data_IF_023504051706
#
_entry.id   IF_023504051706
#
_cell.length_a   1.000
_cell.length_b   1.000
_cell.length_c   1.000
_cell.angle_alpha   90.00
_cell.angle_beta   90.00
_cell.angle_gamma   90.00
#
_symmetry.space_group_name_H-M   'P 1'
#
loop_
_entity.id
_entity.type
_entity.pdbx_description
1 polymer ?
2 polymer ?
3 polymer ?
#
loop_
_entity_poly.entity_id
_entity_poly.type
_entity_poly.pdbx_seq_one_letter_code
_entity_poly.pdbx_strand_id
1 'polydeoxyribonucleotide' '(DT)(DA)(DT)(DA)(DT)(DA)(DT)(DA)(DT)(DA)(DT)(DA)' ?
#
# COMPACT_ATOMS: atom_id res chain seq x y z
N UNK C 7 25.17 0.54 5.83
CA UNK C 7 25.23 -0.80 6.40
C UNK C 7 25.01 -0.75 7.91
N UNK C 8 24.61 -1.88 8.49
CA UNK C 8 24.41 -1.99 9.93
C UNK C 8 25.61 -2.72 10.52
N UNK C 9 26.10 -2.22 11.65
CA UNK C 9 27.15 -2.91 12.39
C UNK C 9 27.19 -2.32 13.79
N UNK C 10 27.06 -3.17 14.80
CA UNK C 10 27.20 -2.76 16.18
C UNK C 10 26.28 -1.60 16.51
N UNK C 11 26.63 -0.41 16.01
CA UNK C 11 25.97 0.81 16.43
C UNK C 11 24.51 0.84 16.03
N UNK C 12 24.13 0.10 14.99
CA UNK C 12 22.77 0.23 14.47
C UNK C 12 21.74 -0.23 15.49
N UNK C 13 22.02 -1.34 16.19
CA UNK C 13 21.09 -1.83 17.19
C UNK C 13 20.90 -0.79 18.29
N UNK C 14 21.99 -0.21 18.78
CA UNK C 14 21.88 0.82 19.80
C UNK C 14 21.12 2.02 19.28
N UNK C 15 21.35 2.41 18.03
CA UNK C 15 20.69 3.58 17.50
C UNK C 15 19.19 3.36 17.40
N UNK C 16 18.77 2.15 17.02
CA UNK C 16 17.33 1.86 17.01
C UNK C 16 16.78 1.82 18.44
N UNK C 17 17.56 1.28 19.37
CA UNK C 17 17.13 1.23 20.77
C UNK C 17 16.88 2.61 21.34
N UNK C 18 17.78 3.56 21.09
CA UNK C 18 17.72 4.83 21.78
C UNK C 18 16.42 5.57 21.47
N UNK C 19 15.99 5.53 20.22
CA UNK C 19 14.92 6.43 19.79
C UNK C 19 13.52 5.90 20.10
N UNK C 20 13.40 4.69 20.65
CA UNK C 20 12.09 4.22 21.08
C UNK C 20 11.65 4.87 22.38
N UNK C 21 12.59 5.45 23.12
CA UNK C 21 12.30 5.92 24.47
C UNK C 21 11.26 7.04 24.46
N UNK C 22 11.42 8.01 23.54
CA UNK C 22 10.52 9.16 23.55
C UNK C 22 9.09 8.75 23.25
N UNK C 23 8.87 8.01 22.18
CA UNK C 23 7.50 7.63 21.82
C UNK C 23 6.92 6.63 22.80
N UNK C 24 7.78 5.86 23.47
CA UNK C 24 7.25 4.93 24.46
C UNK C 24 6.84 5.65 25.74
N UNK C 25 7.64 6.62 26.20
CA UNK C 25 7.23 7.37 27.38
C UNK C 25 6.05 8.27 27.05
N UNK C 26 5.89 8.62 25.78
CA UNK C 26 4.69 9.34 25.40
C UNK C 26 3.43 8.52 25.55
N UNK C 27 3.48 7.25 25.12
CA UNK C 27 2.26 6.44 25.14
C UNK C 27 1.99 5.87 26.52
N UNK C 28 3.02 5.70 27.34
CA UNK C 28 2.77 5.24 28.70
C UNK C 28 1.96 6.25 29.49
N UNK C 29 2.40 7.50 29.51
CA UNK C 29 1.69 8.60 30.15
C UNK C 29 1.43 9.66 29.10
N UNK C 30 0.16 9.94 28.81
CA UNK C 30 -0.19 10.59 27.56
C UNK C 30 0.03 12.10 27.63
N UNK C 31 -0.65 12.77 28.55
CA UNK C 31 -0.53 14.22 28.63
C UNK C 31 0.17 14.57 29.94
N UNK C 32 0.80 13.58 30.55
CA UNK C 32 1.55 13.77 31.78
C UNK C 32 2.99 13.29 31.56
N UNK C 33 3.81 14.16 30.97
CA UNK C 33 5.20 13.80 30.78
C UNK C 33 6.07 14.27 31.94
N UNK C 34 5.99 15.58 32.24
CA UNK C 34 6.84 16.15 33.27
C UNK C 34 6.56 15.52 34.62
N UNK C 35 5.29 15.33 34.94
CA UNK C 35 4.92 14.79 36.23
C UNK C 35 5.34 13.32 36.37
N UNK C 36 5.01 12.50 35.39
CA UNK C 36 5.20 11.07 35.53
C UNK C 36 6.68 10.71 35.40
N UNK C 37 7.38 11.27 34.40
CA UNK C 37 8.70 10.76 34.07
C UNK C 37 9.69 10.99 35.19
N UNK C 38 9.35 11.84 36.16
CA UNK C 38 10.28 12.10 37.25
C UNK C 38 10.56 10.87 38.10
N UNK C 39 9.53 10.07 38.34
CA UNK C 39 9.68 8.92 39.22
C UNK C 39 10.59 7.88 38.59
N UNK C 40 11.53 7.29 39.34
CA UNK C 40 12.45 6.33 38.74
C UNK C 40 11.78 5.05 38.25
N UNK C 41 10.69 4.64 38.90
CA UNK C 41 10.10 3.34 38.58
C UNK C 41 9.68 3.29 37.12
N UNK C 42 8.96 4.33 36.66
CA UNK C 42 8.46 4.32 35.29
C UNK C 42 9.62 4.27 34.31
N UNK C 43 10.72 4.94 34.64
CA UNK C 43 11.91 4.82 33.81
C UNK C 43 12.38 3.37 33.74
N UNK C 44 12.38 2.66 34.87
CA UNK C 44 12.75 1.25 34.85
C UNK C 44 11.84 0.44 33.95
N UNK C 45 10.53 0.62 34.07
CA UNK C 45 9.60 -0.20 33.29
C UNK C 45 9.71 0.11 31.81
N UNK C 46 9.78 1.39 31.44
CA UNK C 46 9.78 1.73 30.03
C UNK C 46 11.10 1.34 29.39
N UNK C 47 12.20 1.46 30.13
CA UNK C 47 13.45 0.84 29.74
C UNK C 47 13.25 -0.64 29.44
N UNK C 48 12.72 -1.39 30.41
CA UNK C 48 12.63 -2.82 30.26
C UNK C 48 11.78 -3.19 29.06
N UNK C 49 10.74 -2.42 28.78
CA UNK C 49 9.88 -2.71 27.64
C UNK C 49 10.58 -2.43 26.32
N UNK C 50 11.30 -1.32 26.22
CA UNK C 50 11.86 -0.94 24.93
C UNK C 50 13.00 -1.84 24.49
N UNK C 51 13.44 -2.75 25.35
CA UNK C 51 14.49 -3.71 24.99
C UNK C 51 13.96 -4.87 24.17
N UNK C 52 12.71 -5.29 24.39
CA UNK C 52 12.19 -6.46 23.71
C UNK C 52 11.82 -6.15 22.26
N UNK C 53 11.48 -4.90 21.98
CA UNK C 53 11.10 -4.55 20.61
C UNK C 53 12.30 -4.68 19.67
N UNK C 54 13.48 -4.24 20.11
CA UNK C 54 14.67 -4.46 19.29
C UNK C 54 14.99 -5.93 19.17
N UNK C 55 14.75 -6.71 20.23
CA UNK C 55 14.98 -8.14 20.15
C UNK C 55 14.11 -8.77 19.08
N UNK C 56 12.83 -8.41 19.04
CA UNK C 56 11.96 -8.92 17.99
C UNK C 56 12.41 -8.45 16.61
N UNK C 57 12.84 -7.19 16.50
CA UNK C 57 13.25 -6.69 15.20
C UNK C 57 14.47 -7.43 14.67
N UNK C 58 15.54 -7.48 15.47
CA UNK C 58 16.79 -8.06 14.97
C UNK C 58 16.68 -9.57 14.86
N UNK C 59 15.93 -10.21 15.76
CA UNK C 59 15.82 -11.66 15.70
C UNK C 59 15.01 -12.11 14.50
N UNK C 60 14.08 -11.28 14.04
CA UNK C 60 13.18 -11.65 12.97
C UNK C 60 13.50 -10.92 11.67
N UNK C 61 14.73 -10.50 11.47
CA UNK C 61 15.13 -9.81 10.26
C UNK C 61 16.15 -10.59 9.45
N UNK C 62 16.57 -11.76 9.92
CA UNK C 62 17.67 -12.47 9.29
C UNK C 62 17.34 -12.90 7.87
N UNK C 63 16.10 -13.28 7.61
CA UNK C 63 15.76 -13.75 6.27
C UNK C 63 16.06 -12.69 5.22
N UNK C 64 15.64 -11.46 5.49
CA UNK C 64 15.89 -10.38 4.54
C UNK C 64 17.37 -10.14 4.35
N UNK C 65 18.14 -10.15 5.44
CA UNK C 65 19.57 -9.89 5.33
C UNK C 65 20.26 -10.99 4.53
N UNK C 66 19.87 -12.25 4.70
CA UNK C 66 20.52 -13.31 3.95
C UNK C 66 20.13 -13.29 2.48
N UNK C 67 18.88 -12.95 2.17
CA UNK C 67 18.53 -12.77 0.76
C UNK C 67 19.32 -11.63 0.15
N UNK C 68 19.46 -10.54 0.89
CA UNK C 68 20.28 -9.42 0.45
C UNK C 68 21.72 -9.85 0.25
N UNK C 69 22.19 -10.74 1.12
CA UNK C 69 23.55 -11.27 0.98
C UNK C 69 23.72 -12.04 -0.31
N UNK C 70 22.77 -12.94 -0.60
CA UNK C 70 22.88 -13.77 -1.80
C UNK C 70 22.82 -12.93 -3.06
N UNK C 71 22.03 -11.85 -3.04
CA UNK C 71 21.89 -11.04 -4.24
C UNK C 71 23.21 -10.41 -4.68
N UNK C 72 24.08 -10.05 -3.72
CA UNK C 72 25.22 -9.20 -4.03
C UNK C 72 26.25 -9.90 -4.91
N UNK C 73 26.66 -11.12 -4.55
CA UNK C 73 27.75 -11.76 -5.28
C UNK C 73 27.31 -12.10 -6.70
N UNK C 74 26.05 -12.49 -6.85
CA UNK C 74 25.52 -12.75 -8.19
C UNK C 74 25.49 -11.46 -9.00
N UNK C 75 25.08 -10.35 -8.38
CA UNK C 75 25.07 -9.08 -9.08
C UNK C 75 26.47 -8.66 -9.51
N UNK C 76 27.46 -8.92 -8.66
CA UNK C 76 28.81 -8.44 -8.93
C UNK C 76 29.45 -9.19 -10.08
N UNK C 77 29.08 -10.46 -10.26
CA UNK C 77 29.78 -11.30 -11.22
C UNK C 77 29.51 -10.87 -12.67
N UNK C 78 28.43 -10.13 -12.88
CA UNK C 78 28.13 -9.57 -14.20
C UNK C 78 28.63 -8.14 -14.36
N UNK C 79 29.35 -7.61 -13.39
CA UNK C 79 29.83 -6.24 -13.50
C UNK C 79 28.72 -5.22 -13.52
N UNK C 80 27.65 -5.47 -12.77
CA UNK C 80 26.51 -4.56 -12.70
C UNK C 80 26.96 -3.30 -11.95
N UNK C 81 26.68 -2.11 -12.47
CA UNK C 81 27.09 -0.89 -11.78
C UNK C 81 26.23 -0.66 -10.55
N UNK C 82 26.64 0.25 -9.66
CA UNK C 82 25.91 0.39 -8.39
C UNK C 82 24.44 0.77 -8.55
N UNK C 83 24.08 1.53 -9.58
CA UNK C 83 22.76 2.14 -9.62
C UNK C 83 21.66 1.08 -9.66
N UNK C 84 21.82 0.06 -10.50
CA UNK C 84 20.79 -0.96 -10.64
C UNK C 84 20.85 -2.02 -9.56
N UNK C 85 21.87 -2.00 -8.71
CA UNK C 85 21.97 -3.06 -7.71
C UNK C 85 20.76 -3.05 -6.77
N UNK C 86 20.22 -1.89 -6.42
CA UNK C 86 19.04 -1.87 -5.57
C UNK C 86 17.83 -2.50 -6.22
N UNK C 87 17.59 -2.16 -7.49
CA UNK C 87 16.44 -2.75 -8.19
C UNK C 87 16.62 -4.25 -8.35
N UNK C 88 17.87 -4.71 -8.42
CA UNK C 88 18.11 -6.16 -8.32
C UNK C 88 17.84 -6.67 -6.91
N UNK C 89 18.18 -5.86 -5.90
CA UNK C 89 17.93 -6.22 -4.51
C UNK C 89 16.45 -6.44 -4.26
N UNK C 90 15.61 -5.88 -5.12
CA UNK C 90 14.17 -6.05 -4.99
C UNK C 90 13.76 -7.52 -4.87
N UNK C 91 14.08 -8.34 -5.88
CA UNK C 91 13.68 -9.76 -5.81
C UNK C 91 14.09 -10.44 -4.54
N UNK C 92 15.27 -10.13 -4.01
CA UNK C 92 15.72 -10.82 -2.80
C UNK C 92 14.57 -10.97 -1.82
N UNK C 93 13.97 -9.86 -1.42
CA UNK C 93 12.94 -10.01 -0.40
C UNK C 93 11.55 -10.01 -1.01
N UNK C 94 11.43 -9.60 -2.28
CA UNK C 94 10.17 -9.82 -2.99
C UNK C 94 9.86 -11.31 -3.12
N UNK C 95 10.88 -12.15 -2.97
CA UNK C 95 10.71 -13.58 -3.13
C UNK C 95 10.90 -14.34 -1.82
N UNK C 96 11.78 -13.88 -0.93
CA UNK C 96 11.95 -14.57 0.34
C UNK C 96 10.88 -14.17 1.34
N UNK C 97 9.87 -13.41 0.91
CA UNK C 97 8.74 -13.08 1.77
C UNK C 97 7.43 -13.61 1.25
N UNK C 98 7.10 -13.34 -0.02
CA UNK C 98 5.79 -13.73 -0.53
C UNK C 98 5.75 -15.19 -0.93
N UNK C 99 6.88 -15.75 -1.34
CA UNK C 99 6.85 -17.08 -1.92
C UNK C 99 7.17 -18.17 -0.91
N UNK C 100 8.34 -18.10 -0.28
CA UNK C 100 8.88 -19.29 0.37
C UNK C 100 8.45 -19.38 1.83
N UNK C 101 8.39 -18.25 2.55
CA UNK C 101 7.97 -18.33 3.94
C UNK C 101 6.49 -18.61 4.09
N UNK C 102 5.64 -17.90 3.36
CA UNK C 102 4.20 -18.02 3.60
C UNK C 102 3.37 -18.38 2.38
N UNK C 103 3.88 -18.22 1.16
CA UNK C 103 3.16 -18.59 -0.05
C UNK C 103 1.80 -17.92 -0.14
N UNK C 104 1.80 -16.60 -0.31
CA UNK C 104 0.59 -15.96 -0.82
C UNK C 104 0.21 -16.64 -2.13
N UNK C 105 -1.06 -16.52 -2.50
CA UNK C 105 -1.54 -17.34 -3.59
C UNK C 105 -1.10 -16.95 -4.99
N UNK C 106 0.19 -17.06 -5.30
CA UNK C 106 0.68 -16.82 -6.64
C UNK C 106 1.72 -17.87 -7.02
N UNK C 107 1.91 -18.05 -8.32
CA UNK C 107 3.02 -18.86 -8.81
C UNK C 107 4.22 -17.97 -9.15
N UNK C 108 5.37 -18.60 -9.32
CA UNK C 108 6.62 -17.85 -9.46
C UNK C 108 6.68 -17.09 -10.79
N UNK C 109 6.34 -17.77 -11.88
CA UNK C 109 6.57 -17.19 -13.20
C UNK C 109 5.81 -15.89 -13.40
N UNK C 110 4.58 -15.83 -12.90
CA UNK C 110 3.78 -14.62 -13.08
C UNK C 110 4.37 -13.45 -12.30
N UNK C 111 4.92 -13.70 -11.10
CA UNK C 111 5.60 -12.64 -10.37
C UNK C 111 6.87 -12.19 -11.11
N UNK C 112 7.62 -13.15 -11.65
CA UNK C 112 8.75 -12.83 -12.49
C UNK C 112 8.36 -11.91 -13.62
N UNK C 113 7.22 -12.19 -14.24
CA UNK C 113 6.71 -11.32 -15.31
C UNK C 113 6.28 -9.97 -14.76
N UNK C 114 5.68 -9.96 -13.57
CA UNK C 114 5.15 -8.72 -13.01
C UNK C 114 6.24 -7.70 -12.78
N UNK C 115 7.33 -8.08 -12.10
CA UNK C 115 8.33 -7.07 -11.79
C UNK C 115 9.12 -6.69 -13.04
N UNK C 116 9.25 -7.64 -13.96
CA UNK C 116 9.81 -7.30 -15.26
C UNK C 116 8.92 -6.29 -15.97
N UNK C 117 7.62 -6.31 -15.66
CA UNK C 117 6.73 -5.22 -16.08
C UNK C 117 6.96 -3.97 -15.24
N UNK C 118 8.02 -3.95 -14.42
CA UNK C 118 8.38 -2.70 -13.76
C UNK C 118 9.79 -2.29 -14.14
N UNK C 119 10.53 -3.15 -14.83
CA UNK C 119 11.90 -2.81 -15.18
C UNK C 119 12.09 -2.41 -16.64
N UNK C 120 11.01 -2.19 -17.40
CA UNK C 120 11.16 -2.08 -18.86
C UNK C 120 12.03 -0.92 -19.33
N UNK C 121 12.35 -0.97 -20.63
CA UNK C 121 12.60 0.24 -21.39
C UNK C 121 11.28 0.79 -21.91
N UNK C 122 11.33 1.94 -22.56
CA UNK C 122 10.20 2.45 -23.31
C UNK C 122 10.73 3.19 -24.54
N UNK C 123 10.91 2.44 -25.63
CA UNK C 123 11.50 3.04 -26.83
C UNK C 123 10.50 3.85 -27.64
N UNK C 124 9.31 3.35 -27.99
CA UNK C 124 8.40 4.22 -28.74
C UNK C 124 7.38 4.90 -27.85
N UNK C 131 16.07 0.14 -28.48
CA UNK C 131 17.08 -0.44 -27.60
C UNK C 131 16.63 -1.81 -27.08
N UNK C 132 17.57 -2.57 -26.55
CA UNK C 132 17.25 -3.84 -25.90
C UNK C 132 16.96 -3.57 -24.43
N UNK C 133 15.69 -3.33 -24.12
CA UNK C 133 15.34 -3.01 -22.75
C UNK C 133 15.37 -4.16 -21.81
N UNK C 134 15.69 -5.35 -22.31
CA UNK C 134 15.92 -6.48 -21.44
C UNK C 134 17.39 -6.87 -21.43
N UNK C 135 18.21 -6.25 -22.27
CA UNK C 135 19.64 -6.48 -22.33
C UNK C 135 20.30 -5.11 -22.40
N UNK C 136 20.70 -4.58 -21.24
CA UNK C 136 21.35 -3.27 -21.17
C UNK C 136 22.80 -3.40 -21.60
N UNK C 137 23.40 -2.28 -21.96
CA UNK C 137 24.82 -2.21 -22.30
C UNK C 137 25.54 -1.46 -21.18
N UNK C 138 26.71 -1.95 -20.79
CA UNK C 138 27.44 -1.39 -19.67
C UNK C 138 28.90 -1.18 -20.05
N UNK C 139 29.53 -0.18 -19.44
CA UNK C 139 30.94 0.12 -19.65
C UNK C 139 31.68 -0.25 -18.37
N UNK C 140 32.68 -1.11 -18.50
CA UNK C 140 33.47 -1.53 -17.36
C UNK C 140 34.57 -0.55 -17.03
N UNK C 141 35.34 -0.91 -16.00
CA UNK C 141 36.46 -0.08 -15.56
C UNK C 141 37.59 -0.06 -16.59
N UNK C 142 37.82 -1.15 -17.29
CA UNK C 142 38.87 -1.24 -18.29
C UNK C 142 38.43 -0.72 -19.65
N UNK C 143 37.18 -0.29 -19.79
CA UNK C 143 36.66 0.13 -21.07
C UNK C 143 36.10 -0.98 -21.93
N UNK C 144 36.07 -2.21 -21.43
CA UNK C 144 35.48 -3.32 -22.17
C UNK C 144 33.96 -3.28 -22.00
N UNK C 145 33.25 -3.04 -23.11
CA UNK C 145 31.79 -3.03 -23.07
C UNK C 145 31.24 -4.46 -23.15
N UNK C 146 30.28 -4.77 -22.28
CA UNK C 146 29.63 -6.06 -22.26
C UNK C 146 28.19 -5.89 -21.78
N UNK C 147 27.35 -6.86 -22.13
CA UNK C 147 25.91 -6.75 -21.94
C UNK C 147 25.39 -7.90 -21.10
N UNK C 148 24.29 -7.66 -20.39
CA UNK C 148 23.65 -8.66 -19.55
C UNK C 148 22.15 -8.60 -19.77
N UNK C 149 21.49 -9.75 -19.72
CA UNK C 149 20.04 -9.81 -19.83
C UNK C 149 19.45 -9.93 -18.44
N UNK C 150 18.34 -9.23 -18.20
CA UNK C 150 17.66 -9.33 -16.91
C UNK C 150 17.02 -10.69 -16.69
N UNK C 151 16.50 -11.31 -17.75
CA UNK C 151 15.75 -12.55 -17.57
C UNK C 151 16.60 -13.64 -16.93
N UNK C 152 17.80 -13.86 -17.48
CA UNK C 152 18.64 -14.94 -16.97
C UNK C 152 19.20 -14.61 -15.59
N UNK C 153 19.56 -13.35 -15.35
CA UNK C 153 20.09 -13.03 -14.04
C UNK C 153 19.02 -13.18 -12.98
N UNK C 154 17.76 -12.86 -13.31
CA UNK C 154 16.66 -13.12 -12.40
C UNK C 154 16.45 -14.61 -12.17
N UNK C 155 16.49 -15.41 -13.25
CA UNK C 155 16.34 -16.85 -13.05
C UNK C 155 17.43 -17.37 -12.11
N UNK C 156 18.66 -16.87 -12.29
CA UNK C 156 19.75 -17.27 -11.42
C UNK C 156 19.48 -16.86 -9.99
N UNK C 157 18.95 -15.65 -9.78
CA UNK C 157 18.76 -15.25 -8.38
C UNK C 157 17.68 -16.09 -7.70
N UNK C 158 16.57 -16.44 -8.37
CA UNK C 158 15.57 -17.21 -7.62
C UNK C 158 16.05 -18.64 -7.37
N UNK C 159 16.66 -19.28 -8.38
CA UNK C 159 17.01 -20.68 -8.10
C UNK C 159 18.18 -20.74 -7.12
N UNK C 160 19.07 -19.74 -7.14
CA UNK C 160 20.12 -19.68 -6.12
C UNK C 160 19.54 -19.47 -4.73
N UNK C 161 18.54 -18.59 -4.61
CA UNK C 161 17.93 -18.39 -3.30
C UNK C 161 17.23 -19.66 -2.82
N UNK C 162 16.54 -20.35 -3.72
CA UNK C 162 15.88 -21.60 -3.34
C UNK C 162 16.86 -22.66 -2.89
N UNK C 163 17.97 -22.84 -3.60
CA UNK C 163 18.97 -23.80 -3.15
C UNK C 163 19.60 -23.37 -1.83
N UNK C 164 19.85 -22.07 -1.67
CA UNK C 164 20.42 -21.57 -0.41
C UNK C 164 19.47 -21.85 0.75
N UNK C 165 18.18 -21.62 0.54
CA UNK C 165 17.20 -21.90 1.58
C UNK C 165 17.14 -23.40 1.88
N UNK D 3 -18.88 -16.53 27.94
CA UNK D 3 -18.90 -16.36 26.49
C UNK D 3 -19.88 -15.31 26.03
N UNK D 4 -19.70 -14.83 24.81
CA UNK D 4 -20.57 -13.79 24.28
C UNK D 4 -20.45 -12.48 25.02
N UNK D 5 -19.22 -11.98 25.16
CA UNK D 5 -19.02 -10.73 25.89
C UNK D 5 -19.72 -9.55 25.25
N UNK D 6 -19.54 -9.38 23.94
CA UNK D 6 -20.11 -8.23 23.24
C UNK D 6 -20.02 -8.49 21.73
N UNK D 7 -20.43 -7.49 20.95
CA UNK D 7 -20.42 -7.57 19.48
C UNK D 7 -19.87 -6.25 18.93
N UNK D 8 -18.56 -6.17 18.76
CA UNK D 8 -17.94 -4.94 18.32
C UNK D 8 -18.27 -4.64 16.86
N UNK D 9 -18.43 -3.39 16.50
CA UNK D 9 -18.69 -3.03 15.12
C UNK D 9 -17.74 -1.98 14.74
N UNK D 10 -17.24 -2.06 13.55
CA UNK D 10 -16.20 -1.20 13.01
C UNK D 10 -16.70 -0.49 11.77
N UNK D 11 -16.69 0.83 11.81
CA UNK D 11 -17.26 1.65 10.74
C UNK D 11 -16.86 3.11 10.99
N UNK D 12 -17.15 3.96 10.02
CA UNK D 12 -16.88 5.39 10.13
C UNK D 12 -18.10 6.02 10.79
N UNK D 13 -17.91 6.57 11.99
CA UNK D 13 -19.03 6.89 12.88
C UNK D 13 -19.06 8.35 13.30
N UNK D 14 -18.76 9.27 12.39
CA UNK D 14 -18.96 10.71 12.61
C UNK D 14 -18.12 11.28 13.74
N UNK D 15 -17.32 10.46 14.42
CA UNK D 15 -16.40 10.97 15.43
C UNK D 15 -15.00 10.42 15.31
N UNK D 16 -14.71 9.64 14.26
CA UNK D 16 -13.37 9.10 14.10
C UNK D 16 -12.33 10.20 14.02
N UNK D 17 -12.69 11.34 13.43
CA UNK D 17 -11.78 12.46 13.31
C UNK D 17 -11.22 12.85 14.68
N UNK D 18 -12.12 13.05 15.64
CA UNK D 18 -11.68 13.56 16.93
C UNK D 18 -10.93 12.50 17.72
N UNK D 19 -11.34 11.24 17.63
CA UNK D 19 -10.59 10.18 18.28
C UNK D 19 -9.15 10.15 17.78
N UNK D 20 -8.99 10.13 16.46
CA UNK D 20 -7.66 10.08 15.86
C UNK D 20 -6.83 11.29 16.28
N UNK D 21 -7.40 12.49 16.14
CA UNK D 21 -6.65 13.69 16.45
C UNK D 21 -6.25 13.71 17.92
N UNK D 22 -7.17 13.37 18.82
CA UNK D 22 -6.86 13.42 20.22
C UNK D 22 -5.78 12.45 20.63
N UNK D 23 -5.88 11.20 20.16
CA UNK D 23 -4.88 10.21 20.56
C UNK D 23 -3.49 10.59 20.02
N UNK D 24 -3.44 11.01 18.76
CA UNK D 24 -2.12 11.35 18.22
C UNK D 24 -1.60 12.69 18.73
N UNK D 25 -2.46 13.55 19.28
CA UNK D 25 -1.98 14.74 19.99
C UNK D 25 -1.43 14.38 21.35
N UNK D 26 -2.11 13.46 22.03
CA UNK D 26 -1.62 13.00 23.32
C UNK D 26 -0.24 12.37 23.20
N UNK D 27 -0.02 11.60 22.15
CA UNK D 27 1.29 10.98 21.99
C UNK D 27 2.36 12.01 21.66
N UNK D 28 2.07 12.93 20.74
CA UNK D 28 3.12 13.83 20.27
C UNK D 28 3.30 15.09 21.11
N UNK D 29 2.47 15.32 22.13
CA UNK D 29 2.66 16.55 22.91
C UNK D 29 4.03 16.57 23.58
N UNK D 30 4.52 15.42 24.01
CA UNK D 30 5.85 15.35 24.60
C UNK D 30 6.92 15.51 23.52
N UNK D 31 6.57 15.20 22.27
CA UNK D 31 7.57 15.02 21.24
C UNK D 31 8.14 16.35 20.77
N UNK D 32 7.29 17.36 20.58
CA UNK D 32 7.68 18.60 19.94
C UNK D 32 7.34 19.85 20.71
N UNK D 33 6.43 19.78 21.67
CA UNK D 33 5.92 20.99 22.29
C UNK D 33 4.47 21.24 21.90
N UNK D 34 3.80 22.07 22.71
CA UNK D 34 2.35 22.16 22.62
C UNK D 34 1.90 22.78 21.30
N UNK D 35 2.49 23.93 20.92
CA UNK D 35 2.01 24.65 19.75
C UNK D 35 2.16 23.84 18.48
N UNK D 36 3.35 23.30 18.25
CA UNK D 36 3.57 22.51 17.05
C UNK D 36 2.69 21.27 17.03
N UNK D 37 2.54 20.61 18.17
CA UNK D 37 1.71 19.42 18.22
C UNK D 37 0.26 19.76 17.90
N UNK D 38 -0.25 20.86 18.44
CA UNK D 38 -1.62 21.25 18.16
C UNK D 38 -1.81 21.58 16.68
N UNK D 39 -0.84 22.26 16.08
CA UNK D 39 -0.99 22.63 14.67
C UNK D 39 -0.86 21.40 13.77
N UNK D 40 0.01 20.46 14.13
CA UNK D 40 0.44 19.43 13.20
C UNK D 40 -0.68 18.46 12.85
N UNK D 41 -1.48 18.07 13.84
CA UNK D 41 -2.45 16.99 13.62
C UNK D 41 -3.53 17.41 12.62
N UNK D 42 -3.80 18.71 12.51
CA UNK D 42 -4.76 19.15 11.51
C UNK D 42 -4.30 18.79 10.10
N UNK D 43 -3.09 19.19 9.74
CA UNK D 43 -2.58 18.85 8.42
C UNK D 43 -2.37 17.35 8.30
N UNK D 44 -2.06 16.68 9.41
CA UNK D 44 -1.90 15.24 9.36
C UNK D 44 -3.20 14.55 8.98
N UNK D 45 -4.31 15.04 9.51
CA UNK D 45 -5.58 14.36 9.27
C UNK D 45 -6.22 14.81 7.97
N UNK D 46 -5.88 16.00 7.48
CA UNK D 46 -6.52 16.48 6.26
C UNK D 46 -6.26 15.54 5.08
N UNK D 47 -5.02 15.08 4.94
CA UNK D 47 -4.71 14.18 3.84
C UNK D 47 -5.49 12.88 3.94
N UNK D 48 -5.55 12.30 5.14
CA UNK D 48 -6.31 11.08 5.33
C UNK D 48 -7.77 11.29 4.97
N UNK D 49 -8.34 12.42 5.40
CA UNK D 49 -9.72 12.72 5.06
C UNK D 49 -9.91 12.85 3.57
N UNK D 50 -8.97 13.49 2.88
CA UNK D 50 -9.14 13.74 1.46
C UNK D 50 -9.01 12.45 0.66
N UNK D 51 -8.17 11.52 1.09
CA UNK D 51 -7.89 10.32 0.32
C UNK D 51 -8.81 9.17 0.73
N UNK D 52 -8.75 8.71 1.98
CA UNK D 52 -9.50 7.51 2.36
C UNK D 52 -11.00 7.77 2.30
N UNK D 53 -11.46 8.85 2.94
CA UNK D 53 -12.89 9.06 3.12
C UNK D 53 -13.58 9.27 1.78
N UNK D 54 -12.98 10.07 0.90
CA UNK D 54 -13.62 10.46 -0.34
C UNK D 54 -13.61 9.36 -1.40
N UNK D 55 -12.89 8.27 -1.19
CA UNK D 55 -12.82 7.23 -2.20
C UNK D 55 -13.28 5.89 -1.64
N UNK D 56 -12.53 5.37 -0.66
CA UNK D 56 -12.75 4.00 -0.23
C UNK D 56 -14.06 3.86 0.52
N UNK D 57 -14.40 4.85 1.34
CA UNK D 57 -15.66 4.79 2.07
C UNK D 57 -16.85 4.76 1.11
N UNK D 58 -16.83 5.63 0.11
CA UNK D 58 -17.92 5.66 -0.86
C UNK D 58 -18.01 4.34 -1.62
N UNK D 59 -16.87 3.80 -2.05
CA UNK D 59 -16.89 2.55 -2.81
C UNK D 59 -17.45 1.42 -1.95
N UNK D 60 -16.99 1.32 -0.70
CA UNK D 60 -17.47 0.26 0.17
C UNK D 60 -18.95 0.40 0.44
N UNK D 61 -19.42 1.63 0.67
CA UNK D 61 -20.83 1.84 0.95
C UNK D 61 -21.68 1.51 -0.27
N UNK D 62 -21.15 1.74 -1.47
CA UNK D 62 -21.87 1.34 -2.68
C UNK D 62 -21.92 -0.17 -2.81
N UNK D 63 -20.82 -0.86 -2.50
CA UNK D 63 -20.73 -2.28 -2.80
C UNK D 63 -21.30 -3.18 -1.71
N UNK D 64 -21.63 -2.63 -0.54
CA UNK D 64 -22.11 -3.45 0.55
C UNK D 64 -23.35 -4.25 0.16
N UNK D 65 -24.34 -3.58 -0.44
CA UNK D 65 -25.61 -4.24 -0.74
C UNK D 65 -25.42 -5.38 -1.73
N UNK D 66 -24.75 -5.12 -2.84
CA UNK D 66 -24.57 -6.17 -3.83
C UNK D 66 -23.68 -7.29 -3.29
N UNK D 67 -22.77 -6.97 -2.37
CA UNK D 67 -21.94 -8.03 -1.81
C UNK D 67 -22.76 -8.96 -0.93
N UNK D 68 -23.57 -8.39 -0.05
CA UNK D 68 -24.43 -9.22 0.80
C UNK D 68 -25.41 -10.02 -0.05
N UNK D 69 -25.90 -9.42 -1.14
CA UNK D 69 -26.76 -10.18 -2.04
C UNK D 69 -26.04 -11.32 -2.72
N UNK D 70 -24.82 -11.10 -3.19
CA UNK D 70 -24.08 -12.06 -4.00
C UNK D 70 -23.54 -13.22 -3.17
N UNK D 71 -22.72 -12.93 -2.17
CA UNK D 71 -22.07 -13.96 -1.38
C UNK D 71 -22.26 -13.66 0.10
N UNK D 72 -23.47 -13.20 0.44
CA UNK D 72 -23.75 -12.83 1.80
C UNK D 72 -23.63 -14.00 2.76
N UNK D 73 -22.80 -13.79 3.77
CA UNK D 73 -22.57 -14.76 4.83
C UNK D 73 -21.75 -14.12 5.93
N UNK D 74 -21.37 -14.90 6.94
CA UNK D 74 -20.43 -14.39 7.92
C UNK D 74 -19.06 -14.15 7.32
N UNK D 75 -18.63 -15.03 6.41
CA UNK D 75 -17.29 -14.97 5.84
C UNK D 75 -17.34 -14.29 4.47
N UNK D 76 -17.57 -12.99 4.49
CA UNK D 76 -17.29 -12.14 3.34
C UNK D 76 -15.91 -11.52 3.46
N UNK D 77 -15.20 -11.84 4.53
CA UNK D 77 -13.83 -11.44 4.79
C UNK D 77 -12.86 -11.76 3.65
N UNK D 78 -12.82 -12.99 3.13
CA UNK D 78 -11.84 -13.24 2.06
C UNK D 78 -12.13 -12.42 0.84
N UNK D 79 -13.38 -11.99 0.67
CA UNK D 79 -13.77 -11.28 -0.53
C UNK D 79 -13.68 -9.78 -0.33
N UNK D 80 -13.80 -9.31 0.92
CA UNK D 80 -13.82 -7.88 1.20
C UNK D 80 -12.56 -7.20 0.69
N UNK D 81 -11.46 -7.93 0.57
CA UNK D 81 -10.22 -7.31 0.16
C UNK D 81 -10.15 -7.10 -1.35
N UNK D 82 -11.06 -7.70 -2.12
CA UNK D 82 -11.00 -7.56 -3.57
C UNK D 82 -11.38 -6.14 -4.00
N UNK D 83 -12.46 -5.60 -3.43
CA UNK D 83 -12.86 -4.25 -3.79
C UNK D 83 -11.80 -3.26 -3.35
N UNK D 84 -10.99 -3.64 -2.37
CA UNK D 84 -9.94 -2.75 -1.91
C UNK D 84 -8.70 -2.87 -2.78
N UNK D 85 -8.37 -4.09 -3.21
CA UNK D 85 -7.24 -4.36 -4.08
C UNK D 85 -7.43 -3.82 -5.49
N UNK D 86 -8.65 -3.90 -6.03
CA UNK D 86 -8.87 -3.45 -7.40
C UNK D 86 -8.63 -1.95 -7.54
N UNK D 87 -8.88 -1.20 -6.47
CA UNK D 87 -8.70 0.25 -6.51
C UNK D 87 -7.23 0.60 -6.68
N UNK D 88 -6.36 -0.10 -5.97
CA UNK D 88 -4.97 0.33 -5.92
C UNK D 88 -4.12 -0.27 -7.02
N UNK D 89 -4.13 -1.60 -7.18
CA UNK D 89 -3.22 -2.24 -8.11
C UNK D 89 -3.61 -2.03 -9.57
N UNK D 90 -4.90 -2.19 -9.90
CA UNK D 90 -5.31 -2.15 -11.30
C UNK D 90 -5.51 -0.71 -11.74
N UNK D 91 -6.48 -0.03 -11.11
CA UNK D 91 -6.66 1.39 -11.38
C UNK D 91 -5.67 2.20 -10.56
N UNK D 92 -5.37 3.40 -11.03
CA UNK D 92 -4.57 4.42 -10.37
C UNK D 92 -3.09 4.07 -10.32
N UNK D 93 -2.70 2.83 -10.63
CA UNK D 93 -1.29 2.51 -10.78
C UNK D 93 -0.98 1.63 -11.97
N UNK D 94 -1.93 0.86 -12.49
CA UNK D 94 -1.73 0.02 -13.67
C UNK D 94 -0.62 -1.00 -13.44
N UNK D 95 -0.41 -1.37 -12.18
CA UNK D 95 0.69 -2.28 -11.86
C UNK D 95 0.41 -3.73 -12.24
N UNK D 96 -0.85 -4.16 -12.19
CA UNK D 96 -1.19 -5.56 -12.36
C UNK D 96 -2.32 -5.68 -13.37
N UNK D 97 -2.17 -6.61 -14.30
CA UNK D 97 -3.22 -6.85 -15.28
C UNK D 97 -4.41 -7.52 -14.62
N UNK D 98 -5.60 -7.21 -15.13
CA UNK D 98 -6.82 -7.78 -14.56
C UNK D 98 -6.83 -9.29 -14.72
N UNK D 99 -6.32 -9.79 -15.84
CA UNK D 99 -6.20 -11.24 -16.02
C UNK D 99 -5.30 -11.84 -14.95
N UNK D 100 -4.21 -11.17 -14.62
CA UNK D 100 -3.33 -11.69 -13.58
C UNK D 100 -4.05 -11.76 -12.25
N UNK D 101 -4.81 -10.73 -11.89
CA UNK D 101 -5.53 -10.75 -10.62
C UNK D 101 -6.57 -11.86 -10.61
N UNK D 102 -7.28 -12.03 -11.72
CA UNK D 102 -8.29 -13.08 -11.79
C UNK D 102 -7.65 -14.46 -11.64
N UNK D 103 -6.52 -14.68 -12.30
CA UNK D 103 -5.82 -15.96 -12.17
C UNK D 103 -5.32 -16.16 -10.75
N UNK D 104 -4.76 -15.11 -10.15
CA UNK D 104 -4.20 -15.22 -8.81
C UNK D 104 -5.28 -15.59 -7.80
N UNK D 105 -6.37 -14.84 -7.79
CA UNK D 105 -7.20 -14.80 -6.61
C UNK D 105 -8.22 -15.94 -6.62
N UNK D 106 -8.36 -16.62 -7.75
CA UNK D 106 -9.23 -17.79 -7.81
C UNK D 106 -8.66 -18.90 -6.92
N UNK D 107 -7.34 -18.99 -6.85
CA UNK D 107 -6.69 -20.06 -6.11
C UNK D 107 -7.16 -20.12 -4.66
N UNK D 108 -7.53 -18.97 -4.11
CA UNK D 108 -8.10 -18.97 -2.77
C UNK D 108 -9.48 -19.59 -2.73
N UNK D 109 -10.09 -19.87 -3.89
CA UNK D 109 -11.26 -20.71 -3.95
C UNK D 109 -12.56 -20.07 -4.35
N UNK D 110 -12.60 -18.75 -4.53
CA UNK D 110 -13.86 -18.11 -4.92
C UNK D 110 -14.09 -18.32 -6.41
N UNK D 111 -15.30 -18.78 -6.74
CA UNK D 111 -15.63 -19.12 -8.12
C UNK D 111 -15.65 -17.87 -9.00
N UNK D 112 -15.37 -18.02 -10.30
CA UNK D 112 -15.06 -16.85 -11.13
C UNK D 112 -16.16 -15.81 -11.25
N UNK D 113 -17.42 -16.24 -11.26
CA UNK D 113 -18.50 -15.32 -11.63
C UNK D 113 -18.56 -14.12 -10.69
N UNK D 114 -18.44 -14.37 -9.39
CA UNK D 114 -18.50 -13.27 -8.42
C UNK D 114 -17.34 -12.30 -8.64
N UNK D 115 -16.14 -12.83 -8.88
CA UNK D 115 -14.98 -11.97 -9.11
C UNK D 115 -15.20 -11.11 -10.34
N UNK D 116 -15.70 -11.72 -11.43
CA UNK D 116 -15.97 -10.95 -12.64
C UNK D 116 -16.99 -9.85 -12.38
N UNK D 117 -18.04 -10.18 -11.63
CA UNK D 117 -19.05 -9.17 -11.35
C UNK D 117 -18.47 -8.02 -10.53
N UNK D 118 -17.68 -8.33 -9.51
CA UNK D 118 -17.17 -7.29 -8.62
C UNK D 118 -16.18 -6.40 -9.33
N UNK D 119 -15.23 -6.99 -10.06
CA UNK D 119 -14.19 -6.18 -10.68
C UNK D 119 -14.78 -5.22 -11.70
N UNK D 120 -15.81 -5.66 -12.42
CA UNK D 120 -16.52 -4.79 -13.34
C UNK D 120 -17.39 -3.75 -12.63
N UNK D 121 -18.09 -4.14 -11.56
CA UNK D 121 -18.96 -3.19 -10.90
C UNK D 121 -18.16 -2.09 -10.23
N UNK D 122 -16.95 -2.39 -9.79
CA UNK D 122 -16.12 -1.37 -9.15
C UNK D 122 -15.82 -0.22 -10.09
N UNK D 123 -15.49 -0.54 -11.35
CA UNK D 123 -15.12 0.50 -12.28
C UNK D 123 -16.23 1.48 -12.57
N UNK D 124 -17.46 0.99 -12.65
CA UNK D 124 -18.59 1.86 -12.93
C UNK D 124 -18.72 2.94 -11.86
N UNK D 125 -18.65 2.54 -10.59
CA UNK D 125 -18.74 3.52 -9.51
C UNK D 125 -17.50 4.39 -9.46
N UNK D 126 -16.33 3.80 -9.73
CA UNK D 126 -15.07 4.53 -9.56
C UNK D 126 -14.94 5.63 -10.61
N UNK D 127 -15.42 5.40 -11.82
CA UNK D 127 -15.29 6.38 -12.89
C UNK D 127 -16.00 7.68 -12.53
N UNK D 128 -17.17 7.58 -11.91
CA UNK D 128 -17.88 8.78 -11.50
C UNK D 128 -17.15 9.57 -10.43
N UNK D 129 -16.45 8.86 -9.54
CA UNK D 129 -15.84 9.52 -8.39
C UNK D 129 -14.56 10.25 -8.78
N UNK D 130 -13.63 9.55 -9.41
CA UNK D 130 -12.33 10.10 -9.73
C UNK D 130 -12.36 10.58 -11.18
N UNK D 131 -12.13 11.86 -11.40
CA UNK D 131 -12.24 12.39 -12.77
C UNK D 131 -11.18 11.84 -13.70
N UNK D 132 -9.96 11.64 -13.19
CA UNK D 132 -8.85 11.22 -14.04
C UNK D 132 -9.10 9.87 -14.69
N UNK D 133 -9.84 8.99 -14.02
CA UNK D 133 -10.07 7.66 -14.56
C UNK D 133 -11.00 7.73 -15.77
N UNK D 134 -11.91 8.69 -15.78
CA UNK D 134 -13.02 8.67 -16.74
C UNK D 134 -12.52 8.75 -18.18
N UNK D 135 -11.70 9.74 -18.49
CA UNK D 135 -11.28 9.93 -19.87
C UNK D 135 -10.39 8.80 -20.34
N UNK D 136 -9.53 8.28 -19.46
CA UNK D 136 -8.69 7.16 -19.83
C UNK D 136 -9.53 5.92 -20.10
N UNK D 137 -10.58 5.71 -19.30
CA UNK D 137 -11.48 4.59 -19.56
C UNK D 137 -12.32 4.82 -20.80
N UNK D 138 -12.65 6.08 -21.08
CA UNK D 138 -13.47 6.40 -22.23
C UNK D 138 -14.95 6.18 -21.96
N UNK D 139 -15.74 6.40 -23.00
CA UNK D 139 -17.20 6.29 -22.92
C UNK D 139 -17.58 4.85 -23.22
N UNK D 140 -17.59 4.01 -22.19
CA UNK D 140 -17.96 2.61 -22.32
C UNK D 140 -18.68 2.19 -21.05
N UNK D 141 -19.37 1.05 -21.13
CA UNK D 141 -20.09 0.48 -20.00
C UNK D 141 -19.45 -0.86 -19.68
N UNK D 142 -18.98 -1.01 -18.45
CA UNK D 142 -18.32 -2.25 -18.05
C UNK D 142 -19.35 -3.31 -17.67
N UNK D 143 -19.05 -4.54 -18.06
CA UNK D 143 -19.87 -5.68 -17.69
C UNK D 143 -18.96 -6.91 -17.64
N UNK D 144 -19.38 -7.89 -16.84
CA UNK D 144 -18.62 -9.12 -16.71
C UNK D 144 -18.44 -9.83 -18.04
N UNK D 145 -19.30 -9.55 -19.02
CA UNK D 145 -19.14 -10.15 -20.34
C UNK D 145 -17.85 -9.70 -21.01
N UNK D 146 -17.47 -8.44 -20.81
CA UNK D 146 -16.34 -7.87 -21.52
C UNK D 146 -15.33 -7.17 -20.62
N UNK D 147 -15.50 -7.23 -19.29
CA UNK D 147 -14.58 -6.51 -18.42
C UNK D 147 -13.17 -7.07 -18.53
N UNK D 148 -13.04 -8.40 -18.52
CA UNK D 148 -11.71 -9.00 -18.56
C UNK D 148 -11.04 -8.70 -19.89
N UNK D 149 -11.84 -8.38 -20.91
CA UNK D 149 -11.28 -8.05 -22.21
C UNK D 149 -10.87 -6.59 -22.29
N UNK D 150 -11.65 -5.71 -21.67
CA UNK D 150 -11.52 -4.28 -21.87
C UNK D 150 -10.61 -3.63 -20.85
N UNK D 151 -10.80 -3.91 -19.56
CA UNK D 151 -10.11 -3.13 -18.53
C UNK D 151 -8.60 -3.34 -18.62
N UNK D 152 -8.17 -4.56 -18.97
CA UNK D 152 -6.74 -4.84 -19.09
C UNK D 152 -6.13 -4.24 -20.34
N UNK D 153 -6.95 -3.74 -21.28
CA UNK D 153 -6.41 -3.10 -22.46
C UNK D 153 -5.58 -1.88 -22.10
N UNK D 154 -6.07 -1.07 -21.18
CA UNK D 154 -5.34 0.14 -20.77
C UNK D 154 -4.02 -0.25 -20.14
N UNK D 155 -4.03 -1.23 -19.24
CA UNK D 155 -2.81 -1.65 -18.56
C UNK D 155 -1.81 -2.20 -19.56
N UNK D 156 -2.30 -2.90 -20.59
CA UNK D 156 -1.40 -3.33 -21.66
C UNK D 156 -0.81 -2.13 -22.39
N UNK D 157 -1.65 -1.14 -22.71
CA UNK D 157 -1.16 0.02 -23.44
C UNK D 157 -0.18 0.83 -22.58
N UNK D 158 -0.56 1.14 -21.35
CA UNK D 158 0.28 1.95 -20.47
C UNK D 158 0.94 1.09 -19.42
N UNK D 159 2.25 1.18 -19.26
CA UNK D 159 2.94 0.32 -18.30
C UNK D 159 2.73 0.77 -16.87
N UNK D 160 3.44 0.15 -15.92
CA UNK D 160 3.23 0.36 -14.50
C UNK D 160 3.52 1.81 -14.12
N UNK D 161 2.49 2.51 -13.65
CA UNK D 161 2.63 3.88 -13.18
C UNK D 161 3.31 3.90 -11.80
N UNK D 162 3.95 5.00 -11.45
CA UNK D 162 4.56 5.09 -10.11
C UNK D 162 3.51 5.25 -9.03
N UNK D 163 3.93 4.97 -7.78
CA UNK D 163 3.01 5.03 -6.65
C UNK D 163 2.63 6.45 -6.27
N UNK D 164 3.24 7.46 -6.89
CA UNK D 164 2.84 8.83 -6.59
C UNK D 164 1.38 9.07 -6.95
N UNK D 165 0.94 8.54 -8.10
CA UNK D 165 -0.42 8.83 -8.56
C UNK D 165 -1.48 8.31 -7.60
N UNK D 166 -1.21 7.19 -6.94
CA UNK D 166 -2.14 6.74 -5.90
C UNK D 166 -2.17 7.72 -4.75
N UNK D 167 -1.09 8.46 -4.55
CA UNK D 167 -0.95 9.33 -3.40
C UNK D 167 -1.50 10.72 -3.54
N UNK D 168 -0.70 11.71 -3.14
CA UNK D 168 -1.23 13.06 -2.90
C UNK D 168 -1.47 13.79 -4.22
N UNK D 169 -0.80 13.37 -5.28
CA UNK D 169 -0.93 14.10 -6.54
C UNK D 169 -2.29 13.86 -7.17
N UNK D 170 -3.15 13.10 -6.48
CA UNK D 170 -4.34 12.55 -7.10
C UNK D 170 -5.28 13.63 -7.62
N UNK D 171 -5.81 14.48 -6.75
CA UNK D 171 -7.00 15.27 -7.08
C UNK D 171 -6.71 16.74 -7.39
N UNK D 172 -5.52 17.24 -7.07
CA UNK D 172 -5.28 18.68 -7.09
C UNK D 172 -5.24 19.27 -8.49
N UNK D 173 -4.65 18.54 -9.45
CA UNK D 173 -4.44 19.11 -10.77
C UNK D 173 -5.65 18.93 -11.69
N UNK D 174 -6.69 18.21 -11.27
CA UNK D 174 -7.80 17.94 -12.15
C UNK D 174 -8.98 18.83 -11.80
N UNK D 175 -9.81 19.14 -12.79
CA UNK D 175 -10.90 20.08 -12.63
C UNK D 175 -12.21 19.31 -12.47
N UNK D 176 -13.15 19.88 -11.73
CA UNK D 176 -14.47 19.31 -11.53
C UNK D 176 -15.35 20.39 -10.91
N UNK D 177 -16.55 20.00 -10.51
CA UNK D 177 -17.45 20.90 -9.79
C UNK D 177 -18.03 20.21 -8.57
N UNK D 178 -18.02 20.92 -7.47
CA UNK D 178 -18.67 20.49 -6.24
C UNK D 178 -20.18 20.46 -6.47
N UNK D 179 -20.92 19.69 -5.68
CA UNK D 179 -22.38 19.63 -5.86
C UNK D 179 -23.09 20.96 -5.62
N UNK D 180 -22.35 22.03 -5.29
CA UNK D 180 -23.01 23.28 -4.94
C UNK D 180 -23.55 24.00 -6.17
N UNK D 181 -23.03 23.69 -7.35
CA UNK D 181 -23.01 24.65 -8.46
C UNK D 181 -24.40 25.14 -8.86
N UNK D 182 -25.19 24.25 -9.48
CA UNK D 182 -26.56 24.48 -9.96
C UNK D 182 -26.90 23.63 -11.18
N UNK D 183 -25.90 23.18 -11.93
CA UNK D 183 -26.18 22.54 -13.20
C UNK D 183 -25.58 21.17 -13.41
N UNK D 184 -24.62 20.78 -12.58
CA UNK D 184 -23.96 19.49 -12.74
C UNK D 184 -24.82 18.37 -12.17
N UNK D 185 -24.30 17.15 -12.22
CA UNK D 185 -25.04 16.02 -11.67
C UNK D 185 -25.28 16.16 -10.18
N UNK D 186 -24.23 15.97 -9.38
CA UNK D 186 -24.16 16.48 -8.03
C UNK D 186 -25.41 16.37 -7.18
N UNK D 187 -26.04 17.52 -6.94
CA UNK D 187 -27.25 17.64 -6.14
C UNK D 187 -26.98 17.20 -4.69
N UNK D 188 -26.20 18.02 -3.98
CA UNK D 188 -25.56 17.75 -2.71
C UNK D 188 -26.38 17.02 -1.66
N UNK D 189 -25.71 16.22 -0.85
CA UNK D 189 -26.35 15.45 0.22
C UNK D 189 -26.77 16.35 1.36
N UNK D 190 -27.54 15.77 2.30
CA UNK D 190 -28.20 16.57 3.33
C UNK D 190 -27.34 16.78 4.57
N UNK D 191 -26.23 16.02 4.71
CA UNK D 191 -25.46 16.08 5.95
C UNK D 191 -24.89 17.47 6.20
N UNK D 192 -24.71 18.24 5.13
CA UNK D 192 -24.18 19.59 5.27
C UNK D 192 -25.18 20.49 5.99
N UNK D 193 -26.41 20.02 6.15
CA UNK D 193 -27.40 20.73 6.94
C UNK D 193 -27.38 20.34 8.40
N UNK D 194 -27.28 19.05 8.70
CA UNK D 194 -27.17 18.63 10.10
C UNK D 194 -25.91 19.14 10.73
N UNK D 195 -24.82 19.22 9.97
CA UNK D 195 -23.59 19.79 10.51
C UNK D 195 -23.81 21.23 10.96
N UNK D 196 -24.47 22.04 10.13
CA UNK D 196 -24.75 23.42 10.51
C UNK D 196 -25.66 23.48 11.71
N UNK D 197 -26.69 22.62 11.73
CA UNK D 197 -27.64 22.65 12.83
C UNK D 197 -26.97 22.34 14.16
N UNK D 198 -26.05 21.36 14.15
CA UNK D 198 -25.25 21.12 15.34
C UNK D 198 -24.38 22.33 15.65
N UNK D 199 -23.75 22.91 14.64
CA UNK D 199 -22.77 23.97 14.86
C UNK D 199 -23.42 25.20 15.48
N UNK D 200 -24.69 25.45 15.18
CA UNK D 200 -25.32 26.69 15.64
C UNK D 200 -25.30 26.78 17.16
N UNK D 201 -25.23 25.64 17.84
CA UNK D 201 -24.98 25.58 19.27
C UNK D 201 -24.05 24.43 19.62
#
# INVERSE_FOLDING_TARGET
>C
MAGKKRRLSQASVLRYYAKRFTMNVGTTAHVLGKEVAGNPWVAKAIDKLSYQETYNWISDYQASHLAKQVAKQVAEKYGIPPTFQGLLMAYAEKVVANYILDYKGESLTQMHDNYLYELMQKMPIAPTGTSSGYIYVFIGKDGKTHTVDMSKVLTDIEDALLKRA
>D
MAGRQAHRKFDVRNDTSTRWKGKLYGIFVNYMGEDYAKEFVEQAYSNYEKVFVNIYTKIHNQLRTTLTSSAGAGATFPLWQIINEAIYAVYLTHKETASFLYAKYVARGIQPNVVKKILAETGNALKGIVPAVAQELGETVLDESNVISVVDDIVRKNPALPNSYAGIILQEARISTTPHYEGTEGFSSMESAYSALEEIEKGL
#
